data_IF_605381603771
#
_entry.id   IF_605381603771
#
_cell.length_a   1.000
_cell.length_b   1.000
_cell.length_c   1.000
_cell.angle_alpha   90.00
_cell.angle_beta   90.00
_cell.angle_gamma   90.00
#
_symmetry.space_group_name_H-M   'P 1'
#
loop_
_entity.id
_entity.type
_entity.pdbx_description
1 polymer ?
#
# COMPACT_ATOMS: atom_id res chain seq x y z
N UNK A 1 -14.24 -12.58 -8.95
CA UNK A 1 -14.71 -10.55 -9.93
C UNK A 1 -14.92 -9.84 -8.94
N UNK A 2 -13.74 -8.98 -9.10
CA UNK A 2 -13.74 -7.69 -8.10
C UNK A 2 -15.00 -6.73 -8.48
N UNK A 3 -14.64 -5.91 -9.81
CA UNK A 3 -15.49 -4.91 -10.10
C UNK A 3 -17.12 -5.31 -10.05
N UNK A 4 -17.80 -4.72 -9.18
CA UNK A 4 -19.48 -5.26 -9.19
C UNK A 4 -20.34 -4.21 -10.12
N UNK A 5 -19.79 -3.46 -10.31
CA UNK A 5 -20.69 -3.20 -11.42
C UNK A 5 -20.33 -2.94 -13.01
N UNK A 6 -19.73 -3.96 -13.32
CA UNK A 6 -18.92 -5.03 -14.85
C UNK A 6 -20.09 -4.17 -15.82
N UNK A 7 -21.29 -5.16 -15.99
CA UNK A 7 -21.92 -4.86 -16.64
C UNK A 7 -22.50 -3.36 -16.89
N UNK A 8 -23.00 -2.42 -15.96
CA UNK A 8 -23.21 -1.81 -15.99
C UNK A 8 -22.27 -0.35 -16.91
N UNK A 9 -21.01 -0.64 -16.16
CA UNK A 9 -19.79 -0.13 -17.39
C UNK A 9 -19.75 -0.63 -18.71
N UNK A 10 -20.40 -1.45 -19.03
CA UNK A 10 -20.46 -2.32 -20.48
C UNK A 10 -21.70 -2.08 -21.15
N UNK A 11 -23.13 -1.13 -20.66
CA UNK A 11 -23.92 -0.70 -21.36
C UNK A 11 -23.65 0.55 -21.97
N UNK A 12 -22.77 0.94 -21.95
CA UNK A 12 -22.30 2.21 -22.47
C UNK A 12 -21.01 2.21 -23.06
N UNK A 13 -20.51 3.23 -24.17
CA UNK A 13 -19.14 3.66 -24.51
C UNK A 13 -18.74 2.64 -25.31
N UNK A 14 -17.44 2.71 -25.37
CA UNK A 14 -16.57 1.72 -26.35
C UNK A 14 -16.59 0.25 -25.59
N UNK A 15 -17.82 -0.45 -25.85
CA UNK A 15 -17.82 -1.97 -25.16
C UNK A 15 -16.38 -2.71 -25.24
N UNK A 16 -15.79 -2.88 -26.20
CA UNK A 16 -14.77 -3.31 -26.64
C UNK A 16 -13.65 -3.09 -25.77
N UNK A 17 -13.10 -1.70 -25.96
CA UNK A 17 -11.68 -1.21 -25.29
C UNK A 17 -12.27 -1.34 -23.76
N UNK A 18 -13.49 -1.34 -23.09
CA UNK A 18 -13.97 -0.84 -21.71
C UNK A 18 -13.34 -2.53 -21.24
N UNK A 19 -14.40 -3.36 -22.21
CA UNK A 19 -14.11 -4.63 -21.76
C UNK A 19 -12.55 -4.86 -21.57
N UNK A 20 -12.23 -4.70 -22.47
CA UNK A 20 -10.45 -4.77 -22.58
C UNK A 20 -9.66 -4.58 -21.45
N UNK A 21 -10.33 -3.56 -21.11
CA UNK A 21 -9.52 -2.33 -19.79
C UNK A 21 -10.06 -3.14 -18.33
N UNK A 22 -10.97 -3.62 -18.18
CA UNK A 22 -11.84 -4.37 -16.95
C UNK A 22 -11.05 -5.66 -16.63
N UNK A 23 -11.19 -6.66 -17.67
CA UNK A 23 -10.67 -7.41 -18.01
C UNK A 23 -8.74 -7.54 -17.41
N UNK A 24 -8.29 -6.64 -17.85
CA UNK A 24 -6.91 -6.42 -17.11
C UNK A 24 -6.51 -6.10 -16.13
N UNK A 25 -7.68 -5.14 -15.55
CA UNK A 25 -7.54 -5.14 -14.23
C UNK A 25 -8.14 -5.98 -13.66
N UNK A 26 -9.31 -6.67 -13.23
CA UNK A 26 -9.73 -8.10 -12.94
C UNK A 26 -8.79 -9.37 -12.65
N UNK A 27 -7.86 -9.26 -13.58
CA UNK A 27 -6.62 -10.06 -13.83
C UNK A 27 -5.54 -9.91 -12.85
N UNK A 28 -5.13 -8.48 -12.98
CA UNK A 28 -4.19 -7.58 -12.14
C UNK A 28 -4.52 -7.88 -10.73
N UNK A 29 -6.04 -7.53 -10.03
CA UNK A 29 -6.64 -7.59 -8.89
C UNK A 29 -6.41 -8.79 -7.97
N UNK A 30 -6.55 -9.97 -9.00
CA UNK A 30 -6.87 -11.16 -9.02
C UNK A 30 -4.78 -11.97 -8.54
N UNK A 31 -4.34 -11.74 -9.51
CA UNK A 31 -2.87 -12.08 -9.51
C UNK A 31 -2.60 -11.23 -8.33
N UNK A 32 -2.75 -9.71 -7.72
CA UNK A 32 -2.12 -9.26 -6.55
C UNK A 32 -2.84 -9.85 -5.29
N UNK A 33 -4.03 -10.32 -5.21
CA UNK A 33 -4.16 -10.74 -4.10
C UNK A 33 -3.31 -11.30 -2.99
N UNK A 34 -3.21 -10.73 -1.41
CA UNK A 34 -2.26 -11.23 -0.58
C UNK A 34 -1.80 -12.66 -0.61
N UNK A 35 -2.61 -13.21 -0.58
CA UNK A 35 -2.41 -14.67 -0.46
C UNK A 35 -1.53 -15.43 -1.90
N UNK A 36 -2.32 -14.71 -2.82
CA UNK A 36 -1.43 -15.41 -4.21
C UNK A 36 -0.08 -14.97 -4.55
N UNK A 37 -0.16 -13.68 -3.84
CA UNK A 37 1.43 -13.25 -4.09
C UNK A 37 2.34 -13.76 -3.36
N UNK A 38 2.02 -13.96 -2.24
CA UNK A 38 2.82 -15.17 -1.18
C UNK A 38 2.85 -16.17 -1.43
N UNK A 39 2.05 -17.40 -2.40
CA UNK A 39 2.02 -18.22 -2.82
C UNK A 39 2.96 -18.51 -3.97
N UNK A 40 3.01 -17.44 -5.13
CA UNK A 40 3.57 -17.10 -6.09
C UNK A 40 5.47 -16.68 -5.57
N UNK A 41 5.23 -16.05 -4.69
CA UNK A 41 7.15 -15.34 -4.00
C UNK A 41 7.76 -16.50 -3.06
N UNK A 42 6.99 -17.22 -2.24
CA UNK A 42 7.75 -18.18 -1.81
C UNK A 42 7.07 -19.66 -1.78
N UNK A 43 8.38 -20.33 -2.09
CA UNK A 43 8.39 -21.89 -1.81
C UNK A 43 9.53 -22.25 -1.30
N UNK A 44 9.07 -24.06 -0.63
CA UNK A 44 10.18 -24.37 -0.23
C UNK A 44 10.93 -25.46 -1.03
N UNK A 45 11.51 -25.91 -1.15
CA UNK A 45 12.54 -26.87 -2.00
C UNK A 45 12.04 -28.55 -1.93
N UNK A 46 12.64 -29.24 -2.58
CA UNK A 46 12.14 -30.63 -2.53
C UNK A 46 13.03 -31.49 -1.33
N UNK A 47 13.77 -30.64 -0.75
CA UNK A 47 14.39 -31.54 0.64
C UNK A 47 14.11 -30.63 2.04
N UNK A 48 13.09 -30.00 1.72
CA UNK A 48 12.13 -28.95 2.95
C UNK A 48 13.68 -28.11 3.66
N UNK A 49 15.05 -28.26 3.05
CA UNK A 49 16.26 -27.38 3.46
C UNK A 49 16.06 -25.79 3.60
N UNK A 50 15.37 -25.41 2.24
CA UNK A 50 15.69 -23.96 1.61
C UNK A 50 14.06 -23.66 1.87
N UNK A 51 14.14 -22.53 2.28
CA UNK A 51 13.01 -21.32 1.47
C UNK A 51 13.50 -20.58 0.32
N UNK A 52 12.57 -20.57 -0.52
CA UNK A 52 13.00 -20.20 -1.72
C UNK A 52 12.14 -18.36 -1.34
N UNK A 53 12.88 -17.39 -1.84
CA UNK A 53 11.38 -16.27 -1.95
C UNK A 53 12.31 -15.19 -3.19
N UNK A 54 11.64 -15.22 -4.03
CA UNK A 54 11.69 -14.30 -5.26
C UNK A 54 12.69 -15.22 -6.12
N UNK A 55 13.23 -16.43 -6.25
CA UNK A 55 14.14 -16.85 -6.76
C UNK A 55 15.30 -17.11 -5.58
N UNK A 56 15.46 -16.19 -4.73
CA UNK A 56 16.61 -16.60 -3.50
C UNK A 56 16.43 -17.61 -2.61
N UNK A 57 17.69 -18.37 -2.33
CA UNK A 57 17.51 -19.43 -1.49
C UNK A 57 17.72 -19.01 -0.11
N UNK A 58 17.24 -19.32 1.06
CA UNK A 58 17.67 -19.03 2.24
C UNK A 58 17.76 -20.31 3.16
N UNK A 59 19.03 -20.70 3.54
CA UNK A 59 18.82 -21.94 4.74
C UNK A 59 18.23 -22.29 5.59
N UNK A 60 17.61 -22.85 5.91
CA UNK A 60 16.20 -22.47 7.23
C UNK A 60 17.06 -24.09 7.92
N UNK A 61 17.36 -25.43 7.40
CA UNK A 61 17.50 -26.31 7.77
C UNK A 61 18.97 -26.00 9.01
N UNK A 62 19.51 -24.88 8.86
CA UNK A 62 19.87 -24.41 10.65
C UNK A 62 19.32 -23.95 11.45
N UNK A 63 18.14 -24.03 11.25
CA UNK A 63 17.29 -23.22 12.49
C UNK A 63 16.32 -24.41 13.00
N UNK A 64 16.38 -24.63 14.60
CA UNK A 64 15.36 -25.26 15.24
C UNK A 64 13.86 -25.37 15.19
N UNK A 65 13.62 -23.95 15.07
CA UNK A 65 12.15 -23.32 15.02
C UNK A 65 11.44 -21.83 14.18
N UNK A 66 10.60 -22.30 13.64
CA UNK A 66 10.40 -21.45 12.73
C UNK A 66 8.77 -20.52 12.99
N UNK A 67 8.92 -19.80 13.74
CA UNK A 67 7.78 -18.98 14.03
C UNK A 67 7.28 -17.18 13.18
N UNK A 68 6.04 -17.30 13.26
CA UNK A 68 5.28 -16.58 12.19
C UNK A 68 5.18 -15.24 12.99
N UNK A 69 5.21 -14.23 11.98
CA UNK A 69 4.71 -12.99 13.60
C UNK A 69 4.25 -11.46 11.98
N UNK A 70 3.63 -10.86 12.23
CA UNK A 70 3.18 -9.95 11.00
C UNK A 70 2.29 -8.85 11.36
N UNK A 71 2.00 -7.98 10.49
CA UNK A 71 1.11 -6.71 10.91
C UNK A 71 0.91 -6.38 9.36
N UNK A 72 -0.48 -5.84 9.50
CA UNK A 72 -0.95 -4.88 8.15
C UNK A 72 -2.33 -5.50 7.83
N UNK A 73 -3.05 -4.78 6.77
CA UNK A 73 -4.11 -5.10 6.28
C UNK A 73 -4.60 -6.31 5.78
N UNK A 74 -2.85 -7.18 4.65
CA UNK A 74 -2.53 -8.09 4.18
C UNK A 74 -2.38 -9.15 4.90
N UNK A 75 -1.68 -9.44 6.67
CA UNK A 75 -1.22 -9.94 7.21
C UNK A 75 -1.87 -11.63 7.41
N UNK A 76 -3.16 -11.35 7.44
CA UNK A 76 -4.21 -12.42 7.07
C UNK A 76 -3.88 -13.51 5.82
N UNK A 77 -4.21 -12.60 4.94
CA UNK A 77 -4.10 -13.69 3.45
C UNK A 77 -2.13 -14.22 3.65
N UNK A 78 -1.33 -13.36 3.79
CA UNK A 78 -0.10 -13.60 3.87
C UNK A 78 0.19 -14.59 4.52
N UNK A 79 -0.41 -14.87 6.11
CA UNK A 79 -0.56 -15.94 6.87
C UNK A 79 -0.91 -17.47 6.46
N UNK A 80 -2.33 -16.94 5.49
CA UNK A 80 -2.80 -18.36 5.24
C UNK A 80 -1.62 -19.08 4.30
N UNK A 81 -1.27 -18.66 3.31
CA UNK A 81 -0.32 -18.93 2.35
C UNK A 81 1.03 -19.59 2.96
N UNK A 82 1.33 -18.93 4.27
CA UNK A 82 2.63 -19.27 4.80
C UNK A 82 2.45 -20.72 5.47
N UNK A 83 0.54 -20.68 6.18
CA UNK A 83 0.79 -22.30 7.22
C UNK A 83 0.17 -22.99 6.13
N UNK A 84 0.13 -22.39 4.70
CA UNK A 84 0.02 -24.05 3.50
C UNK A 84 1.15 -24.12 3.22
N UNK A 85 2.53 -23.45 2.77
CA UNK A 85 3.83 -23.66 2.82
C UNK A 85 4.45 -24.36 3.81
N UNK A 86 4.08 -23.80 4.75
CA UNK A 86 5.23 -24.31 5.88
C UNK A 86 4.64 -25.21 6.56
N UNK A 87 3.17 -25.65 7.03
CA UNK A 87 2.61 -26.38 8.16
C UNK A 87 2.89 -26.41 9.24
N UNK A 88 3.33 -28.01 9.74
CA UNK A 88 3.79 -28.58 10.64
C UNK A 88 5.53 -27.77 11.19
N UNK A 89 5.84 -27.25 10.16
CA UNK A 89 7.11 -26.46 10.74
C UNK A 89 6.87 -25.52 11.20
N UNK A 90 5.89 -24.69 11.38
CA UNK A 90 5.25 -23.36 12.14
C UNK A 90 5.71 -23.74 13.39
N UNK A 91 6.01 -23.46 14.09
CA UNK A 91 6.18 -23.86 15.75
C UNK A 91 5.34 -22.84 16.53
N UNK A 92 4.98 -21.62 15.99
CA UNK A 92 4.08 -20.78 16.45
C UNK A 92 4.35 -19.26 15.49
N UNK A 93 3.13 -19.00 16.17
CA UNK A 93 3.06 -17.34 15.67
C UNK A 93 1.81 -16.32 15.91
N UNK A 94 2.25 -14.72 15.80
CA UNK A 94 1.34 -14.11 15.88
C UNK A 94 1.65 -12.57 15.02
N UNK A 95 0.01 -12.88 14.42
CA UNK A 95 -0.31 -11.78 13.45
C UNK A 95 -1.28 -10.56 13.88
N UNK A 96 -0.71 -9.62 13.56
CA UNK A 96 -2.38 -7.87 14.06
C UNK A 96 -2.90 -7.72 12.86
N UNK A 97 -3.87 -7.74 12.79
CA UNK A 97 -4.70 -7.27 11.19
C UNK A 97 -5.80 -6.03 12.11
N UNK A 98 -6.05 -5.19 11.25
CA UNK A 98 -7.08 -4.35 11.45
C UNK A 98 -8.43 -4.95 12.07
N UNK A 99 -9.01 -3.97 13.37
CA UNK A 99 -10.43 -5.17 13.59
C UNK A 99 -11.04 -5.32 12.32
N UNK A 100 -11.64 -4.08 11.60
CA UNK A 100 -12.43 -4.23 10.19
C UNK A 100 -11.99 -5.10 9.35
N UNK A 101 -11.10 -5.78 9.21
CA UNK A 101 -10.82 -7.45 8.35
C UNK A 101 -11.53 -8.29 9.26
N UNK A 102 -12.37 -8.90 8.12
CA UNK A 102 -13.31 -10.08 8.64
C UNK A 102 -12.16 -11.27 8.82
N UNK A 103 -12.13 -12.37 9.79
CA UNK A 103 -11.65 -13.41 9.83
C UNK A 103 -12.63 -14.55 9.69
N UNK A 104 -12.67 -15.13 8.33
CA UNK A 104 -13.53 -16.04 7.66
C UNK A 104 -13.22 -17.50 8.07
N UNK A 105 -12.93 -17.75 9.26
CA UNK A 105 -12.90 -19.18 9.61
C UNK A 105 -14.27 -19.80 10.47
N UNK A 106 -14.77 -20.63 10.00
CA UNK A 106 -16.66 -20.81 10.42
C UNK A 106 -15.88 -21.37 11.80
N UNK A 107 -16.08 -21.13 12.60
CA UNK A 107 -17.16 -21.33 13.74
C UNK A 107 -17.61 -19.93 14.72
N UNK A 108 -18.99 -19.92 14.42
CA UNK A 108 -20.00 -18.99 15.51
C UNK A 108 -19.66 -18.96 16.86
N UNK A 109 -18.58 -18.33 17.30
CA UNK A 109 -18.36 -17.75 18.89
C UNK A 109 -17.99 -15.90 19.27
N UNK A 110 -18.56 -14.90 19.56
CA UNK A 110 -17.84 -14.02 19.96
C UNK A 110 -17.44 -14.42 21.09
N UNK A 111 -15.59 -14.41 20.92
CA UNK A 111 -15.11 -14.28 22.20
C UNK A 111 -13.60 -15.27 21.63
N UNK A 112 -12.11 -14.18 21.58
CA UNK A 112 -11.06 -14.51 21.71
C UNK A 112 -10.42 -15.27 20.82
N UNK A 113 -9.59 -14.64 19.58
CA UNK A 113 -8.92 -14.98 19.27
C UNK A 113 -8.84 -16.07 18.11
N UNK A 114 -8.90 -16.09 16.91
CA UNK A 114 -8.86 -16.89 15.56
C UNK A 114 -7.80 -16.95 15.30
N UNK A 115 -7.57 -18.43 14.69
CA UNK A 115 -6.14 -18.79 14.23
C UNK A 115 -6.16 -19.58 12.76
N UNK A 116 -4.98 -19.79 13.07
CA UNK A 116 -4.70 -20.37 11.34
C UNK A 116 -3.38 -21.06 11.54
N UNK A 117 -4.04 -22.70 11.76
CA UNK A 117 -3.08 -23.27 12.29
C UNK A 117 -2.87 -23.26 13.32
N UNK A 118 -0.74 -22.83 13.86
CA UNK A 118 -0.37 -22.33 14.66
C UNK A 118 -0.19 -20.87 14.66
N UNK A 119 -1.06 -20.52 14.54
CA UNK A 119 -0.67 -18.65 13.98
C UNK A 119 -2.11 -18.04 14.65
N UNK A 120 -1.69 -17.51 15.38
CA UNK A 120 -2.67 -16.30 16.61
C UNK A 120 -2.62 -15.16 16.07
N UNK A 121 -4.13 -14.93 15.54
CA UNK A 121 -4.97 -13.64 14.94
C UNK A 121 -5.24 -12.66 16.32
N UNK A 122 -4.42 -11.56 16.11
CA UNK A 122 -4.99 -10.56 16.76
C UNK A 122 -5.44 -9.30 16.09
N UNK A 123 -6.33 -8.40 16.60
CA UNK A 123 -6.73 -6.86 15.91
C UNK A 123 -6.51 -6.22 17.13
N UNK A 124 -6.42 -5.35 15.87
CA UNK A 124 -5.55 -3.79 16.14
C UNK A 124 -6.36 -2.74 15.18
N UNK A 125 -6.11 -1.39 16.21
CA UNK A 125 -6.93 -0.32 15.32
C UNK A 125 -6.30 0.29 14.38
N UNK A 126 -6.71 0.54 13.22
CA UNK A 126 -6.06 1.50 11.92
C UNK A 126 -6.87 2.35 11.41
N UNK A 127 -6.84 3.57 10.93
CA UNK A 127 -5.42 3.73 10.96
C UNK A 127 -4.91 4.98 12.16
N UNK A 128 -5.84 4.79 13.28
CA UNK A 128 -5.17 5.40 14.87
C UNK A 128 -4.51 4.56 15.64
N UNK A 129 -3.65 4.39 16.17
CA UNK A 129 -3.45 2.99 17.00
C UNK A 129 -4.63 2.87 18.15
N UNK A 130 -4.32 2.14 19.25
CA UNK A 130 -5.23 2.02 20.46
C UNK A 130 -4.68 1.08 21.19
N UNK A 131 -5.45 1.13 22.28
CA UNK A 131 -4.96 0.51 23.79
C UNK A 131 -4.94 -1.14 22.87
N UNK A 132 -5.65 -1.89 22.16
CA UNK A 132 -5.16 -3.27 21.69
C UNK A 132 -4.53 -3.12 20.80
N UNK A 133 -3.80 -2.18 20.06
CA UNK A 133 -3.06 -2.19 19.28
C UNK A 133 -1.62 -2.25 19.73
N UNK A 134 -1.11 -1.75 21.48
CA UNK A 134 -0.52 -2.03 22.50
C UNK A 134 -0.26 -3.37 22.93
N UNK A 135 -1.37 -4.11 23.17
CA UNK A 135 -1.56 -4.57 23.90
C UNK A 135 -1.37 -6.32 23.03
N UNK A 136 -1.44 -6.26 21.65
CA UNK A 136 -1.08 -7.13 20.77
C UNK A 136 0.10 -7.06 20.56
N UNK A 137 0.66 -5.76 20.42
CA UNK A 137 2.36 -5.50 20.35
C UNK A 137 3.23 -6.26 21.06
N UNK A 138 2.50 -6.13 22.57
CA UNK A 138 3.29 -6.52 23.57
C UNK A 138 3.26 -8.52 23.32
N UNK A 139 2.05 -9.02 22.98
CA UNK A 139 2.31 -10.52 22.71
C UNK A 139 2.72 -11.10 22.21
N UNK A 140 3.11 -10.19 21.04
CA UNK A 140 3.58 -10.51 19.74
C UNK A 140 5.42 -10.18 19.99
N UNK A 141 6.03 -9.29 20.70
CA UNK A 141 7.05 -9.08 21.37
C UNK A 141 7.40 -9.90 22.55
N UNK A 142 6.70 -10.73 23.14
CA UNK A 142 6.85 -11.65 24.35
C UNK A 142 7.48 -13.02 23.41
N UNK A 143 6.21 -13.53 22.27
CA UNK A 143 6.94 -14.09 21.27
C UNK A 143 7.96 -13.67 20.88
N UNK A 144 8.54 -12.74 20.13
CA UNK A 144 9.67 -12.79 19.21
C UNK A 144 10.84 -12.79 20.28
N UNK A 145 10.73 -12.27 21.45
CA UNK A 145 12.00 -12.06 22.58
C UNK A 145 12.45 -13.43 23.22
N UNK A 146 11.46 -14.70 22.95
CA UNK A 146 11.65 -15.87 23.67
C UNK A 146 12.43 -16.55 22.47
N UNK A 147 12.16 -16.45 21.46
CA UNK A 147 12.79 -16.66 20.47
C UNK A 147 14.67 -16.63 20.17
N UNK A 148 15.16 -17.83 20.03
CA UNK A 148 16.61 -17.52 20.68
C UNK A 148 17.74 -17.88 18.93
N UNK A 149 18.76 -17.52 18.68
CA UNK A 149 19.67 -17.49 18.21
C UNK A 149 19.32 -18.54 16.90
N UNK A 150 18.79 -20.06 17.30
CA UNK A 150 19.06 -20.95 16.66
C UNK A 150 17.64 -20.63 16.24
N UNK A 151 16.35 -19.56 16.37
CA UNK A 151 15.41 -19.74 15.87
C UNK A 151 15.12 -18.69 14.19
N UNK A 152 14.48 -19.21 13.52
CA UNK A 152 13.67 -18.27 12.53
C UNK A 152 12.37 -17.59 12.94
N UNK A 153 12.10 -15.83 13.03
CA UNK A 153 11.42 -15.18 12.52
C UNK A 153 11.00 -14.50 11.56
N UNK A 154 9.52 -15.38 10.50
CA UNK A 154 8.97 -14.97 9.45
C UNK A 154 8.32 -13.70 9.81
N UNK A 155 8.70 -13.08 9.20
CA UNK A 155 8.13 -11.86 9.58
C UNK A 155 6.76 -11.23 8.16
N UNK A 156 5.51 -11.32 8.84
CA UNK A 156 4.65 -10.46 7.24
C UNK A 156 4.16 -9.32 7.55
N UNK A 157 4.87 -8.62 6.43
CA UNK A 157 4.31 -6.72 6.53
C UNK A 157 3.61 -6.37 5.28
N UNK A 158 2.79 -5.89 5.63
CA UNK A 158 1.99 -5.08 4.25
C UNK A 158 1.27 -3.70 4.97
N UNK A 159 0.62 -3.10 4.05
CA UNK A 159 -0.20 -1.76 4.25
C UNK A 159 -0.72 -1.70 5.89
N UNK A 160 -0.34 -0.57 6.48
CA UNK A 160 -1.31 -0.17 7.68
C UNK A 160 -0.38 -0.64 9.11
N UNK A 161 0.89 -1.32 9.19
CA UNK A 161 1.77 -2.37 10.38
C UNK A 161 2.11 -0.65 11.16
N UNK A 162 1.88 0.47 10.56
CA UNK A 162 2.37 2.16 10.98
C UNK A 162 1.60 1.96 12.78
N UNK A 163 0.72 1.64 12.30
CA UNK A 163 -0.99 2.03 13.80
C UNK A 163 -0.52 0.55 14.77
N UNK A 164 -0.97 -0.80 14.06
CA UNK A 164 -1.03 -2.03 14.38
C UNK A 164 0.09 -2.18 15.14
N UNK A 165 0.99 -1.81 14.91
CA UNK A 165 2.75 -2.70 15.72
C UNK A 165 3.06 -1.36 16.51
N UNK A 166 2.54 -1.41 17.73
CA UNK A 166 3.27 -0.17 18.37
C UNK A 166 3.09 0.26 19.88
N UNK A 167 4.33 0.51 19.86
CA UNK A 167 5.28 0.54 21.28
C UNK A 167 5.47 2.07 21.48
N UNK A 168 5.02 2.59 22.39
CA UNK A 168 5.75 4.04 22.56
C UNK A 168 7.38 4.00 23.49
N UNK A 169 7.85 5.00 23.40
CA UNK A 169 9.50 4.94 24.14
C UNK A 169 9.19 5.84 25.27
N UNK A 170 8.87 5.64 26.40
CA UNK A 170 9.17 7.06 27.28
C UNK A 170 8.13 7.75 27.37
N UNK A 171 7.11 7.72 26.51
CA UNK A 171 5.86 8.82 26.44
C UNK A 171 4.32 7.53 26.32
N UNK A 172 3.43 8.02 26.73
CA UNK A 172 2.09 7.52 26.36
C UNK A 172 1.79 7.34 24.84
N UNK A 173 0.63 6.61 24.57
CA UNK A 173 -0.18 6.48 23.47
C UNK A 173 -1.00 7.73 23.07
N UNK A 174 -1.55 8.25 23.97
CA UNK A 174 -2.29 9.59 24.03
C UNK A 174 -0.75 10.62 23.06
N UNK A 175 0.20 11.17 23.84
CA UNK A 175 1.12 11.44 23.63
C UNK A 175 1.46 11.43 21.84
N UNK A 176 1.92 10.29 21.77
CA UNK A 176 2.45 9.41 20.47
C UNK A 176 1.32 10.08 19.37
N UNK A 177 0.27 9.47 19.90
CA UNK A 177 -1.20 9.95 18.66
C UNK A 177 -1.27 11.61 18.52
N UNK A 178 -0.80 12.21 19.91
CA UNK A 178 -0.94 13.52 19.63
C UNK A 178 -0.17 14.50 18.60
N UNK A 179 1.33 13.65 18.40
CA UNK A 179 2.79 14.15 17.94
C UNK A 179 2.38 14.22 16.42
N UNK A 180 1.79 12.88 16.13
CA UNK A 180 1.11 12.57 15.04
C UNK A 180 0.39 13.31 14.34
N UNK A 181 -0.79 13.29 14.70
CA UNK A 181 -1.55 14.27 14.04
C UNK A 181 -1.90 15.61 13.90
N UNK A 182 -0.66 16.18 15.20
CA UNK A 182 -0.04 17.51 14.27
C UNK A 182 0.79 17.38 13.12
N UNK A 183 1.29 16.80 13.26
CA UNK A 183 2.63 16.51 11.68
C UNK A 183 1.94 16.24 10.88
N UNK A 184 0.86 15.03 10.96
CA UNK A 184 -0.33 15.03 9.80
C UNK A 184 -0.88 17.03 9.37
N UNK A 185 -1.60 17.21 10.05
CA UNK A 185 -2.24 18.59 9.89
C UNK A 185 -1.71 19.71 9.71
N UNK A 186 -0.04 19.37 9.80
CA UNK A 186 0.98 20.64 9.81
C UNK A 186 1.37 20.38 8.38
N UNK A 187 0.82 19.59 7.02
CA UNK A 187 1.55 19.43 6.18
C UNK A 187 2.82 18.34 6.14
N UNK A 188 3.37 18.12 7.09
CA UNK A 188 5.13 17.38 7.05
C UNK A 188 5.20 16.93 5.93
N UNK A 189 5.89 16.55 5.27
CA UNK A 189 7.00 15.04 4.59
C UNK A 189 6.60 13.67 5.43
N UNK A 190 6.22 12.31 4.48
CA UNK A 190 6.42 11.22 5.20
C UNK A 190 7.51 11.25 5.48
N UNK A 191 8.41 11.09 5.18
CA UNK A 191 9.91 11.08 5.82
C UNK A 191 10.25 11.96 7.02
N UNK A 192 9.60 13.37 7.19
CA UNK A 192 9.64 13.78 8.29
C UNK A 192 9.09 13.48 9.17
N UNK A 193 7.56 12.49 9.02
CA UNK A 193 6.55 12.21 9.93
C UNK A 193 7.53 10.99 10.39
N UNK A 194 7.92 10.40 9.52
CA UNK A 194 8.53 9.18 10.07
C UNK A 194 10.14 9.12 10.47
N UNK A 195 10.51 10.40 10.71
CA UNK A 195 11.67 10.76 11.27
C UNK A 195 11.56 10.74 12.76
N UNK A 196 10.37 12.14 12.88
CA UNK A 196 10.15 11.67 14.60
C UNK A 196 9.28 10.26 15.63
N UNK A 197 8.56 10.01 14.21
CA UNK A 197 7.82 8.77 15.02
C UNK A 197 8.52 7.41 15.18
N UNK A 198 9.36 7.34 14.00
CA UNK A 198 10.71 6.47 14.88
C UNK A 198 11.37 6.50 15.75
N UNK A 199 11.73 7.69 16.43
CA UNK A 199 12.42 8.17 17.35
C UNK A 199 11.91 8.22 18.61
N UNK A 200 10.47 8.26 18.70
CA UNK A 200 9.24 8.13 19.67
C UNK A 200 9.08 6.45 19.92
N UNK A 201 9.06 5.80 19.39
CA UNK A 201 9.01 4.01 19.51
C UNK A 201 9.79 3.32 19.78
N UNK A 202 9.48 2.03 20.23
CA UNK A 202 10.32 0.97 20.68
C UNK A 202 10.79 0.35 19.69
N UNK A 203 9.73 -0.04 18.77
CA UNK A 203 9.60 -1.13 17.32
C UNK A 203 10.04 -0.69 15.99
N UNK A 204 10.10 0.80 16.27
CA UNK A 204 10.12 1.49 14.51
C UNK A 204 11.72 1.12 14.67
N UNK A 205 12.20 1.81 13.51
CA UNK A 205 13.48 2.01 13.15
C UNK A 205 14.59 1.09 13.28
N UNK A 206 14.23 0.35 13.04
CA UNK A 206 15.25 -0.94 13.16
C UNK A 206 15.41 -0.94 14.54
N UNK A 207 14.85 -0.93 15.78
CA UNK A 207 14.63 -0.92 16.96
C UNK A 207 13.72 -2.29 17.67
N UNK A 208 12.69 -2.57 17.11
CA UNK A 208 12.76 -4.36 16.94
C UNK A 208 13.70 -5.32 16.87
N UNK A 209 14.35 -5.11 15.76
CA UNK A 209 15.90 -5.84 15.09
C UNK A 209 16.72 -6.05 16.31
N UNK A 210 16.97 -4.49 17.02
CA UNK A 210 17.58 -4.02 18.12
C UNK A 210 17.38 -5.29 19.82
N UNK A 211 16.18 -5.49 19.91
CA UNK A 211 15.65 -6.34 20.85
C UNK A 211 15.72 -7.88 20.35
N UNK A 212 16.26 -8.36 19.33
CA UNK A 212 15.74 -9.80 19.44
C UNK A 212 16.94 -10.60 19.08
N UNK A 213 17.14 -11.59 18.91
CA UNK A 213 18.38 -12.63 18.80
C UNK A 213 18.10 -13.23 17.79
N UNK A 214 16.98 -13.72 17.49
CA UNK A 214 16.77 -14.97 16.36
C UNK A 214 17.06 -14.02 14.27
N UNK A 215 17.19 -15.18 13.50
CA UNK A 215 17.04 -14.23 12.54
C UNK A 215 15.68 -13.91 12.13
N UNK A 216 15.82 -13.38 11.11
CA UNK A 216 14.46 -12.57 10.90
C UNK A 216 14.55 -12.56 8.92
N UNK A 217 13.33 -13.19 8.22
CA UNK A 217 13.35 -13.27 7.35
C UNK A 217 11.73 -12.50 6.71
N UNK A 218 11.47 -11.13 5.92
CA UNK A 218 10.86 -10.05 6.01
C UNK A 218 10.17 -10.10 4.77
N UNK A 219 8.89 -11.12 4.72
CA UNK A 219 7.70 -10.87 3.68
C UNK A 219 7.26 -9.86 3.27
N UNK A 220 7.09 -8.77 2.53
CA UNK A 220 6.81 -7.23 2.60
C UNK A 220 6.13 -7.52 1.02
N UNK A 221 4.73 -6.85 1.17
CA UNK A 221 3.54 -6.31 0.24
C UNK A 221 3.76 -4.93 0.31
N UNK A 222 4.63 -3.73 -0.04
CA UNK A 222 5.15 -2.58 -0.89
C UNK A 222 3.79 -1.85 -0.69
N UNK A 223 3.03 -1.24 0.19
CA UNK A 223 2.33 0.34 -0.50
C UNK A 223 3.13 1.81 -0.77
N UNK A 224 4.03 1.29 -0.41
CA UNK A 224 5.14 2.55 -0.31
C UNK A 224 5.59 2.81 -1.38
N UNK A 225 5.56 4.53 -2.10
CA UNK A 225 6.18 4.64 -3.37
C UNK A 225 7.54 4.68 -3.36
N UNK A 226 8.62 3.70 -3.99
CA UNK A 226 10.00 3.60 -4.23
C UNK A 226 10.45 2.31 -3.28
N UNK A 227 9.74 1.72 -2.65
CA UNK A 227 10.00 0.50 -1.85
C UNK A 227 10.83 0.95 -1.06
N UNK A 228 10.98 2.26 -0.16
CA UNK A 228 11.80 2.23 0.55
C UNK A 228 12.01 1.78 1.89
N UNK A 229 12.59 0.78 2.60
CA UNK A 229 12.99 -0.23 3.49
C UNK A 229 12.27 0.56 5.10
N UNK A 230 13.73 1.93 4.99
CA UNK A 230 13.44 2.81 6.10
C UNK A 230 11.83 3.37 6.44
N UNK A 231 11.04 3.16 5.58
CA UNK A 231 9.73 4.04 5.61
C UNK A 231 8.73 3.35 5.37
N UNK A 232 8.86 1.59 4.74
CA UNK A 232 7.68 0.58 4.72
C UNK A 232 7.58 0.31 6.45
N UNK A 233 6.62 0.64 7.09
CA UNK A 233 6.00 -0.26 8.38
C UNK A 233 6.55 1.07 9.27
N UNK A 234 7.21 2.41 9.11
CA UNK A 234 8.47 3.15 9.87
C UNK A 234 9.95 2.25 9.78
N UNK A 235 10.03 1.50 8.75
CA UNK A 235 11.47 0.38 9.23
C UNK A 235 11.63 -0.44 10.14
N UNK A 236 10.63 -0.97 10.27
CA UNK A 236 10.57 -1.99 12.12
C UNK A 236 11.68 -2.81 11.53
N UNK A 237 12.21 -3.35 10.75
CA UNK A 237 13.78 -4.69 10.46
C UNK A 237 14.02 -3.81 9.50
N UNK A 238 14.47 -2.67 9.63
CA UNK A 238 15.37 -2.02 8.65
C UNK A 238 16.11 -1.04 9.41
N UNK A 239 17.21 -0.52 8.72
CA UNK A 239 18.22 0.62 9.35
C UNK A 239 17.24 1.75 8.97
N UNK A 240 17.85 2.58 10.36
CA UNK A 240 17.43 4.42 10.07
C UNK A 240 18.29 5.14 10.07
N UNK A 241 17.96 6.12 8.51
CA UNK A 241 19.13 6.96 8.28
C UNK A 241 18.93 8.37 8.90
N UNK A 242 17.66 8.50 9.73
CA UNK A 242 17.25 9.84 10.48
C UNK A 242 18.22 10.01 11.80
N UNK A 243 18.03 11.13 12.72
CA UNK A 243 18.83 11.00 14.27
C UNK A 243 17.42 11.58 15.03
N UNK A 244 17.87 11.64 15.87
CA UNK A 244 17.41 12.42 16.98
C UNK A 244 17.09 13.88 16.77
N UNK A 245 18.44 14.49 16.66
CA UNK A 245 18.29 15.82 15.71
C UNK A 245 17.42 16.34 14.48
N UNK A 246 17.38 14.95 13.87
CA UNK A 246 16.10 15.32 12.50
C UNK A 246 15.04 15.69 13.09
N UNK A 247 14.49 15.00 14.00
CA UNK A 247 13.56 14.69 14.53
C UNK A 247 12.97 15.98 15.25
N UNK A 248 14.07 16.45 16.04
CA UNK A 248 13.95 17.95 16.99
C UNK A 248 13.59 18.75 15.62
N UNK A 249 14.31 18.97 14.84
CA UNK A 249 14.60 19.95 13.34
C UNK A 249 13.25 20.22 12.92
N UNK A 250 12.51 18.83 12.70
CA UNK A 250 11.17 18.60 12.22
C UNK A 250 10.00 19.18 12.79
N UNK A 251 10.07 18.74 14.75
CA UNK A 251 8.94 19.31 15.84
C UNK A 251 9.10 20.91 15.01
N UNK A 252 10.81 21.73 15.46
CA UNK A 252 10.86 22.71 15.37
C UNK A 252 10.08 23.57 14.38
N UNK A 253 10.55 23.44 12.90
CA UNK A 253 10.18 23.76 11.08
C UNK A 253 8.72 23.98 11.66
N UNK A 254 8.01 22.81 12.09
CA UNK A 254 6.21 22.72 11.90
C UNK A 254 6.03 23.75 13.41
N UNK A 255 6.74 23.71 14.13
CA UNK A 255 6.28 24.46 15.43
C UNK A 255 5.41 23.81 16.04
N UNK A 256 5.42 22.68 16.68
CA UNK A 256 5.10 21.47 16.96
C UNK A 256 6.00 21.34 18.21
N UNK A 257 6.94 21.56 19.10
CA UNK A 257 7.89 21.40 19.82
C UNK A 257 7.45 21.90 20.82
N UNK A 258 6.74 23.53 20.45
CA UNK A 258 5.96 24.13 22.08
C UNK A 258 4.40 23.91 22.33
N UNK A 259 3.96 22.89 21.58
CA UNK A 259 2.74 22.00 21.66
C UNK A 259 2.51 20.87 21.99
N UNK A 260 3.57 19.89 21.99
CA UNK A 260 3.21 18.50 22.80
C UNK A 260 3.91 18.68 24.36
N UNK A 261 3.68 17.61 24.63
CA UNK A 261 4.29 17.47 26.38
C UNK A 261 5.93 17.41 26.15
N UNK A 262 5.91 17.85 27.94
CA UNK A 262 7.34 18.00 28.10
C UNK A 262 8.03 16.71 28.43
N UNK A 263 7.63 15.65 28.45
CA UNK A 263 8.10 14.17 28.22
C UNK A 263 8.33 13.69 26.74
N UNK A 264 7.23 13.92 25.71
CA UNK A 264 8.22 13.83 24.46
C UNK A 264 9.29 14.84 24.16
N UNK A 265 9.29 16.30 24.64
CA UNK A 265 10.36 16.87 23.64
C UNK A 265 11.64 16.40 24.82
N UNK A 266 11.28 15.80 26.68
CA UNK A 266 12.51 15.34 27.28
C UNK A 266 13.31 14.11 26.52
N UNK A 267 12.50 13.00 25.78
CA UNK A 267 12.70 11.95 25.20
C UNK A 267 13.60 12.34 24.18
N UNK A 268 13.47 13.29 22.73
CA UNK A 268 14.09 13.89 21.97
C UNK A 268 15.41 14.47 22.48
N UNK A 269 15.08 15.89 23.67
CA UNK A 269 16.35 16.28 24.08
C UNK A 269 17.66 15.04 24.50
N UNK A 270 17.38 14.08 25.41
CA UNK A 270 17.39 13.17 26.14
C UNK A 270 18.28 12.20 24.71
N UNK A 271 17.66 12.20 23.73
CA UNK A 271 18.45 11.50 22.54
C UNK A 271 19.30 12.12 21.91
N UNK A 272 19.15 13.52 21.25
CA UNK A 272 20.19 14.76 21.22
C UNK A 272 21.58 14.77 22.02
N UNK A 273 21.31 14.52 23.53
CA UNK A 273 22.15 15.04 24.32
C UNK A 273 23.10 13.48 24.98
N UNK A 274 22.57 12.09 23.90
CA UNK A 274 23.40 10.91 23.88
C UNK A 274 22.91 9.70 25.17
N UNK A 275 22.34 10.15 26.03
CA UNK A 275 21.38 9.82 27.11
C UNK A 275 20.47 8.48 26.91
N UNK A 276 19.84 8.61 25.34
CA UNK A 276 19.01 7.54 24.72
C UNK A 276 19.85 7.29 23.70
N UNK A 277 19.88 5.63 23.35
CA UNK A 277 21.02 5.40 22.48
C UNK A 277 19.96 5.67 20.90
N UNK A 278 20.65 6.03 19.85
CA UNK A 278 19.90 6.45 18.43
C UNK A 278 19.49 5.16 18.09
N UNK A 279 18.40 5.20 17.19
CA UNK A 279 17.59 4.04 16.49
C UNK A 279 19.16 3.91 15.82
N UNK A 280 19.38 2.54 15.31
CA UNK A 280 20.36 1.47 14.69
C UNK A 280 20.27 2.04 13.16
N UNK A 281 21.38 2.39 13.06
CA UNK A 281 22.02 3.01 11.57
C UNK A 281 22.24 1.94 10.74
N UNK A 282 22.43 2.43 9.20
CA UNK A 282 23.37 1.45 8.49
C UNK A 282 24.42 1.07 8.57
N UNK A 283 25.13 -0.09 8.38
CA UNK A 283 26.05 -0.32 8.97
C UNK A 283 26.14 -1.30 10.02
N UNK A 284 25.02 -1.43 10.77
CA UNK A 284 25.31 -2.02 12.18
C UNK A 284 24.64 -3.17 11.95
N UNK A 285 25.78 -4.16 12.66
CA UNK A 285 25.89 -5.82 12.33
C UNK A 285 24.50 -6.97 12.88
N UNK A 286 23.35 -6.19 13.34
CA UNK A 286 22.17 -6.25 13.85
C UNK A 286 21.54 -6.46 13.10
N UNK A 287 21.58 -6.32 11.84
CA UNK A 287 21.00 -6.49 10.32
C UNK A 287 21.55 -7.61 9.45
N UNK A 288 22.71 -8.32 9.60
CA UNK A 288 23.01 -9.60 9.00
C UNK A 288 22.75 -10.62 9.41
N UNK A 289 21.68 -10.26 10.08
CA UNK A 289 20.86 -11.81 9.82
C UNK A 289 19.34 -11.08 10.01
N UNK A 290 19.04 -9.99 9.26
CA UNK A 290 17.85 -9.93 8.48
C UNK A 290 17.91 -9.51 7.42
N UNK A 291 16.71 -10.39 6.32
CA UNK A 291 16.33 -10.06 4.88
C UNK A 291 15.37 -9.90 4.76
N UNK A 292 15.44 -8.50 3.94
CA UNK A 292 13.99 -7.88 3.88
C UNK A 292 13.52 -8.41 2.41
N UNK A 293 12.59 -9.13 2.18
CA UNK A 293 12.22 -9.38 0.55
C UNK A 293 10.69 -8.81 0.43
N UNK A 294 11.10 -7.59 -0.70
CA UNK A 294 9.54 -7.10 -1.57
C UNK A 294 8.81 -8.33 -2.18
N UNK A 295 8.21 -8.94 -2.04
CA UNK A 295 7.16 -9.68 -2.62
C UNK A 295 6.20 -9.01 -3.89
N UNK A 296 5.62 -8.09 -3.20
CA UNK A 296 4.81 -7.19 -4.81
C UNK A 296 4.87 -5.61 -3.74
N UNK A 297 5.08 -5.12 -5.27
CA UNK A 297 5.00 -3.54 -5.01
C UNK A 297 3.70 -3.41 -6.07
N UNK A 298 4.00 -1.69 -6.29
CA UNK A 298 2.92 -1.33 -7.91
C UNK A 298 3.48 -1.46 -9.27
N UNK A 299 4.96 -1.48 -9.04
CA UNK A 299 5.53 -2.26 -10.14
C UNK A 299 5.23 -3.94 -10.38
N UNK A 300 4.90 -4.27 -9.92
CA UNK A 300 4.02 -6.01 -9.52
C UNK A 300 2.62 -5.91 -10.79
N UNK A 301 1.85 -5.26 -10.24
CA UNK A 301 0.19 -4.83 -10.58
C UNK A 301 0.66 -3.85 -11.84
N UNK A 302 1.67 -2.93 -12.14
CA UNK A 302 1.53 -2.49 -13.65
C UNK A 302 2.11 -4.06 -14.46
N UNK A 303 3.40 -5.18 -13.92
CA UNK A 303 3.40 -6.03 -15.00
C UNK A 303 2.59 -6.78 -15.11
N UNK A 304 1.71 -7.20 -14.01
CA UNK A 304 0.58 -8.00 -14.41
C UNK A 304 -0.60 -7.45 -15.47
N UNK A 305 -0.87 -6.55 -15.49
CA UNK A 305 -1.38 -5.63 -16.52
C UNK A 305 -0.66 -5.83 -18.06
N UNK A 306 0.12 -5.45 -18.13
CA UNK A 306 1.18 -5.45 -19.01
C UNK A 306 1.19 -7.29 -19.22
N UNK A 307 1.10 -8.54 -18.40
CA UNK A 307 0.96 -9.73 -18.93
C UNK A 307 -0.34 -10.22 -19.71
N UNK A 308 -1.66 -8.99 -19.18
CA UNK A 308 -2.62 -9.64 -19.59
C UNK A 308 -2.62 -8.77 -21.35
N UNK A 309 -2.12 -7.90 -21.60
CA UNK A 309 -2.16 -7.40 -22.67
C UNK A 309 -1.41 -7.87 -23.96
N UNK A 310 -0.45 -8.66 -23.44
CA UNK A 310 0.58 -9.40 -24.11
C UNK A 310 -0.20 -10.61 -24.42
N UNK A 311 -0.96 -11.21 -23.37
CA UNK A 311 -1.10 -12.55 -23.85
C UNK A 311 -2.77 -12.65 -25.00
N UNK A 312 -3.43 -11.20 -24.84
CA UNK A 312 -4.72 -10.69 -26.31
C UNK A 312 -3.87 -10.37 -27.27
N UNK A 313 -2.45 -10.35 -27.07
CA UNK A 313 -1.88 -9.60 -28.70
C UNK A 313 -1.50 -8.34 -28.81
N UNK A 314 -1.84 -7.48 -27.83
CA UNK A 314 -1.51 -5.96 -27.72
C UNK A 314 -0.41 -5.70 -27.15
N UNK A 315 0.24 -4.74 -27.63
CA UNK A 315 1.13 -3.81 -27.30
C UNK A 315 1.23 -3.24 -25.92
N UNK A 316 1.90 -3.46 -25.17
CA UNK A 316 1.65 -2.48 -23.56
C UNK A 316 2.65 -2.08 -23.35
N UNK A 317 2.61 -1.26 -22.64
CA UNK A 317 4.17 0.00 -22.40
C UNK A 317 4.12 -0.02 -21.12
N UNK A 318 4.86 -0.04 -19.81
CA UNK A 318 4.70 0.85 -18.76
C UNK A 318 5.29 1.94 -18.59
N UNK A 319 4.90 3.49 -18.31
CA UNK A 319 5.38 3.99 -18.77
C UNK A 319 5.97 4.95 -17.77
N UNK A 320 5.81 4.67 -16.13
CA UNK A 320 6.16 4.61 -15.11
C UNK A 320 5.37 3.72 -13.98
N UNK A 321 6.53 3.48 -12.99
CA UNK A 321 5.81 2.81 -11.76
C UNK A 321 5.85 3.74 -10.12
N UNK A 322 6.71 4.95 -10.72
CA UNK A 322 6.56 6.13 -9.78
C UNK A 322 6.05 7.44 -9.87
N UNK A 323 4.57 7.14 -10.92
CA UNK A 323 4.08 8.36 -11.24
C UNK A 323 3.36 8.88 -9.22
N UNK A 324 3.94 10.25 -9.61
CA UNK A 324 3.73 11.20 -8.31
C UNK A 324 3.28 12.42 -8.60
N UNK A 325 2.84 13.03 -8.47
CA UNK A 325 2.28 14.45 -8.41
C UNK A 325 0.59 14.70 -8.42
N UNK A 326 0.60 16.46 -8.77
CA UNK A 326 -1.32 16.32 -8.95
C UNK A 326 -2.10 15.23 -9.84
N UNK A 327 -3.83 15.02 -9.58
CA UNK A 327 -3.81 14.15 -10.32
C UNK A 327 -4.56 14.66 -11.64
N UNK A 328 -4.96 16.01 -11.38
CA UNK A 328 -5.62 16.61 -12.59
C UNK A 328 -4.11 17.01 -13.32
N UNK A 329 -3.29 17.22 -13.03
CA UNK A 329 -1.57 17.95 -13.90
C UNK A 329 -1.43 16.18 -14.69
N UNK A 330 -1.68 14.81 -13.71
CA UNK A 330 -1.36 14.13 -14.34
C UNK A 330 -2.35 13.44 -15.65
N UNK A 331 -3.79 13.68 -15.29
CA UNK A 331 -4.81 13.49 -16.16
C UNK A 331 -4.29 14.57 -17.23
N UNK A 332 -4.37 15.69 -17.17
CA UNK A 332 -4.21 16.33 -18.82
C UNK A 332 -3.18 15.29 -19.60
N UNK A 333 -1.70 15.53 -19.13
CA UNK A 333 -0.58 15.04 -19.46
C UNK A 333 -0.76 13.08 -20.46
N UNK A 334 -1.60 12.63 -19.51
CA UNK A 334 -2.16 11.41 -19.88
C UNK A 334 -2.77 11.22 -21.33
N UNK A 335 -3.89 12.45 -21.16
CA UNK A 335 -4.03 12.58 -22.23
C UNK A 335 -3.52 13.19 -23.32
N UNK A 336 -2.75 13.61 -22.99
CA UNK A 336 -1.86 14.31 -24.52
C UNK A 336 -0.89 13.56 -25.22
N UNK A 337 -0.48 12.09 -24.11
CA UNK A 337 0.29 11.55 -24.75
C UNK A 337 -0.83 10.60 -25.82
N UNK A 338 -2.00 10.11 -25.23
CA UNK A 338 -2.80 9.16 -25.98
C UNK A 338 -3.47 9.67 -27.57
N UNK A 339 -3.43 11.64 -27.17
CA UNK A 339 -3.11 12.50 -28.68
C UNK A 339 -2.13 11.96 -29.36
N UNK A 340 -1.04 12.17 -29.31
CA UNK A 340 0.05 11.85 -29.55
C UNK A 340 0.31 10.30 -30.27
N UNK A 341 0.15 9.37 -29.36
CA UNK A 341 -0.19 8.21 -30.15
C UNK A 341 -1.24 8.09 -30.96
N UNK A 342 -2.71 8.46 -31.07
CA UNK A 342 -3.82 8.63 -31.67
C UNK A 342 -3.21 9.02 -33.55
N UNK A 343 -2.68 10.27 -33.11
CA UNK A 343 -2.61 11.19 -34.17
C UNK A 343 -1.55 10.59 -35.01
N UNK A 344 -0.28 10.23 -34.49
CA UNK A 344 0.88 10.37 -34.98
C UNK A 344 1.78 8.83 -34.54
N UNK A 345 1.33 7.94 -34.26
CA UNK A 345 1.92 6.74 -33.88
C UNK A 345 2.51 6.42 -33.20
N UNK A 346 3.43 7.57 -32.60
CA UNK A 346 4.59 7.82 -31.46
C UNK A 346 4.11 8.25 -30.15
N UNK A 347 4.98 8.04 -29.52
CA UNK A 347 6.17 7.16 -29.51
C UNK A 347 6.21 5.90 -29.62
N UNK A 348 4.84 5.13 -29.64
CA UNK A 348 4.15 4.30 -29.81
C UNK A 348 2.76 3.89 -30.71
N UNK A 349 3.60 2.45 -31.73
CA UNK A 349 2.39 2.52 -32.87
C UNK A 349 0.93 2.09 -31.96
N UNK A 350 -0.24 2.09 -32.28
CA UNK A 350 -1.38 1.07 -32.45
C UNK A 350 -1.73 0.13 -32.81
N UNK A 351 -2.33 -1.27 -31.97
CA UNK A 351 -2.56 -0.84 -30.80
C UNK A 351 -1.63 -0.85 -29.78
N UNK A 352 -2.25 0.07 -29.03
CA UNK A 352 -1.14 0.16 -27.82
C UNK A 352 -2.04 0.71 -26.47
N UNK A 353 -1.69 -0.40 -25.14
CA UNK A 353 -1.47 -0.06 -24.04
C UNK A 353 -0.82 0.64 -22.93
N UNK A 354 -0.55 1.95 -22.92
CA UNK A 354 -0.05 2.75 -21.73
C UNK A 354 -0.24 2.78 -20.16
N UNK A 355 0.48 2.01 -19.64
CA UNK A 355 0.52 1.61 -18.56
C UNK A 355 1.21 2.45 -17.36
N UNK A 356 0.66 3.46 -16.66
CA UNK A 356 1.37 3.91 -15.82
C UNK A 356 1.04 3.80 -14.03
N UNK A 357 1.81 3.39 -12.78
CA UNK A 357 1.56 3.58 -11.81
C UNK A 357 2.48 4.20 -10.65
N UNK A 358 1.92 4.04 -9.72
CA UNK A 358 2.31 5.07 -7.85
C UNK A 358 1.20 5.51 -7.53
N UNK A 359 1.34 7.02 -7.12
CA UNK A 359 0.37 7.06 -6.07
C UNK A 359 0.50 9.16 -6.49
N UNK A 360 -1.26 9.40 -7.01
CA UNK A 360 -1.12 10.79 -6.93
C UNK A 360 -1.72 11.56 -5.85
N UNK A 361 -1.86 12.65 -5.58
CA UNK A 361 -2.16 13.52 -4.73
C UNK A 361 -3.52 14.38 -4.96
N UNK A 362 -4.32 14.96 -4.60
CA UNK A 362 -5.27 15.93 -5.01
C UNK A 362 -5.00 16.70 -3.65
N UNK A 363 -4.65 18.09 -4.27
CA UNK A 363 -4.84 19.28 -3.26
C UNK A 363 -6.57 19.66 -3.35
N UNK A 364 -7.01 19.90 -1.73
CA UNK A 364 -8.35 19.66 -1.77
C UNK A 364 -8.97 21.33 -1.92
N UNK A 365 -9.65 21.73 -2.43
CA UNK A 365 -9.87 23.45 -2.62
C UNK A 365 -11.06 23.53 -1.92
N UNK A 366 -12.15 22.66 -2.59
CA UNK A 366 -13.17 22.44 -2.68
C UNK A 366 -13.97 21.39 -1.49
N UNK A 367 -15.22 21.42 -1.51
CA UNK A 367 -15.89 20.66 -0.44
C UNK A 367 -16.66 19.63 -0.86
N UNK A 368 -16.33 18.94 -2.44
CA UNK A 368 -16.81 17.94 -3.22
C UNK A 368 -16.31 16.36 -2.28
N UNK A 369 -16.94 15.19 -3.33
CA UNK A 369 -16.66 13.49 -2.84
C UNK A 369 -15.80 13.45 -4.10
N UNK A 370 -14.56 12.23 -3.99
CA UNK A 370 -13.74 12.51 -4.92
C UNK A 370 -12.52 11.76 -4.30
N UNK A 371 -11.73 11.35 -4.97
CA UNK A 371 -10.16 10.87 -4.95
C UNK A 371 -9.27 11.04 -5.81
N UNK A 372 -8.29 10.53 -5.90
CA UNK A 372 -7.04 10.97 -6.53
C UNK A 372 -7.11 10.23 -8.28
N UNK A 373 -7.80 9.22 -8.41
CA UNK A 373 -7.86 8.56 -9.42
C UNK A 373 -9.26 9.24 -10.04
N UNK A 374 -10.37 9.49 -9.46
CA UNK A 374 -11.22 9.89 -10.14
C UNK A 374 -10.95 11.26 -10.39
N UNK A 375 -10.32 12.12 -9.83
CA UNK A 375 -9.91 13.48 -10.37
C UNK A 375 -9.16 13.50 -11.44
N UNK A 376 -8.29 12.46 -12.00
CA UNK A 376 -6.99 11.92 -12.48
C UNK A 376 -7.68 11.68 -13.99
N UNK A 377 -8.79 10.69 -13.47
CA UNK A 377 -9.81 10.42 -14.94
C UNK A 377 -10.92 11.72 -15.14
N UNK A 378 -11.38 12.76 -14.62
CA UNK A 378 -12.06 13.79 -15.23
C UNK A 378 -11.35 14.81 -15.69
N UNK A 379 -9.55 15.27 -15.00
CA UNK A 379 -8.95 16.07 -15.84
C UNK A 379 -8.58 15.25 -17.41
N UNK A 380 -8.05 14.07 -17.53
CA UNK A 380 -8.00 13.32 -18.48
C UNK A 380 -9.01 13.64 -19.67
N UNK A 381 -10.19 13.07 -19.02
CA UNK A 381 -11.64 13.13 -19.35
C UNK A 381 -11.74 14.76 -20.65
N UNK A 382 -11.52 15.81 -19.89
CA UNK A 382 -11.79 17.43 -19.90
C UNK A 382 -10.49 17.91 -21.14
N UNK A 383 -9.23 17.01 -21.04
CA UNK A 383 -8.35 16.94 -22.27
C UNK A 383 -9.07 16.16 -23.76
N UNK A 384 -9.51 15.26 -23.39
CA UNK A 384 -9.88 14.18 -24.01
C UNK A 384 -10.80 14.93 -25.08
N UNK A 385 -10.95 15.64 -24.78
CA UNK A 385 -12.20 16.78 -25.68
C UNK A 385 -10.69 16.83 -27.48
N UNK A 386 -9.27 16.90 -27.27
CA UNK A 386 -9.01 17.20 -28.62
C UNK A 386 -8.78 15.76 -28.95
N UNK A 387 -9.16 14.71 -28.65
CA UNK A 387 -9.52 13.30 -29.39
C UNK A 387 -10.66 12.87 -30.08
N UNK A 388 -11.48 13.69 -30.02
CA UNK A 388 -12.57 13.67 -30.90
C UNK A 388 -13.14 12.25 -31.17
N UNK A 389 -13.50 11.99 -32.26
CA UNK A 389 -14.25 10.96 -32.22
C UNK A 389 -12.81 9.41 -32.22
N UNK A 390 -11.61 9.70 -32.30
CA UNK A 390 -10.61 8.30 -32.21
C UNK A 390 -11.04 7.14 -31.19
N UNK A 391 -10.93 6.40 -31.16
CA UNK A 391 -10.98 4.98 -30.40
C UNK A 391 -9.76 5.03 -29.39
N UNK A 392 -10.25 5.28 -28.41
CA UNK A 392 -9.23 4.95 -27.30
C UNK A 392 -10.45 5.26 -25.73
N UNK A 393 -9.64 4.15 -24.62
CA UNK A 393 -9.96 4.25 -23.69
C UNK A 393 -9.54 4.04 -22.78
N UNK A 394 -9.72 4.70 -21.27
CA UNK A 394 -8.84 4.68 -20.00
C UNK A 394 -9.48 4.86 -18.91
N UNK A 395 -8.69 3.60 -17.95
CA UNK A 395 -8.83 3.57 -16.38
C UNK A 395 -8.19 3.60 -15.69
N UNK A 396 -8.45 4.24 -14.61
CA UNK A 396 -7.51 4.65 -13.15
C UNK A 396 -8.29 4.23 -12.21
N UNK A 397 -7.63 3.59 -11.29
CA UNK A 397 -7.83 2.51 -9.82
C UNK A 397 -7.14 3.05 -9.05
N UNK A 398 -7.15 2.86 -7.93
CA UNK A 398 -6.56 2.30 -6.60
C UNK A 398 -7.07 1.06 -6.03
N UNK A 399 -5.78 0.32 -6.31
CA UNK A 399 -6.01 -1.44 -6.18
C UNK A 399 -6.25 -1.25 -4.94
N UNK A 400 -6.44 -0.86 -3.60
CA UNK A 400 -7.18 -1.36 -2.47
C UNK A 400 -8.75 -1.22 -2.31
N UNK A 401 -9.38 -0.54 -3.69
CA UNK A 401 -10.44 -0.82 -4.25
C UNK A 401 -11.06 0.87 -3.38
N UNK A 402 -10.46 1.79 -2.62
CA UNK A 402 -11.36 3.36 -2.44
C UNK A 402 -10.20 4.20 -2.76
N UNK A 403 -11.45 5.27 -3.48
CA UNK A 403 -10.53 6.33 -4.03
C UNK A 403 -11.31 7.43 -3.37
N UNK A 404 -10.23 8.02 -2.27
CA UNK A 404 -10.06 9.41 -1.95
C UNK A 404 -11.56 9.27 -0.63
N UNK A 405 -12.44 10.00 -0.35
CA UNK A 405 -13.29 10.04 0.23
C UNK A 405 -15.01 9.73 -0.57
N UNK A 406 -14.67 8.40 -1.58
CA UNK A 406 -15.75 8.01 -2.41
C UNK A 406 -16.01 6.42 -2.08
N UNK A 407 -16.55 5.65 -2.24
CA UNK A 407 -16.84 4.38 -2.21
C UNK A 407 -16.70 4.01 -3.35
N UNK A 408 -15.85 4.69 -4.30
CA UNK A 408 -15.59 3.87 -5.90
C UNK A 408 -13.93 3.65 -5.65
N UNK A 409 -13.47 2.94 -6.69
CA UNK A 409 -12.31 2.46 -6.43
C UNK A 409 -11.37 3.50 -7.44
N UNK A 410 -12.20 4.09 -8.52
CA UNK A 410 -11.82 5.06 -9.68
C UNK A 410 -12.52 5.33 -10.74
N UNK A 411 -12.26 5.31 -12.00
CA UNK A 411 -12.85 5.36 -13.28
C UNK A 411 -12.27 5.23 -14.47
N UNK A 412 -13.67 4.42 -15.20
CA UNK A 412 -12.90 4.38 -16.33
C UNK A 412 -13.84 5.52 -17.58
N UNK A 413 -13.20 6.11 -18.96
CA UNK A 413 -13.63 7.12 -19.51
C UNK A 413 -13.11 6.71 -20.83
N UNK A 414 -14.12 7.06 -22.09
CA UNK A 414 -13.64 7.40 -23.42
C UNK A 414 -14.98 7.93 -23.95
N UNK A 415 -14.90 8.07 -25.37
CA UNK A 415 -15.53 8.86 -25.77
C UNK A 415 -17.06 8.77 -25.67
N UNK A 416 -17.72 7.93 -25.01
CA UNK A 416 -18.99 7.63 -24.68
C UNK A 416 -19.03 8.45 -23.32
N UNK A 417 -18.29 8.50 -22.67
CA UNK A 417 -18.24 9.51 -21.52
C UNK A 417 -18.01 10.40 -21.87
N UNK A 418 -17.43 11.55 -22.74
CA UNK A 418 -17.77 12.77 -23.43
C UNK A 418 -19.23 12.89 -23.75
N UNK A 419 -19.67 12.08 -24.72
CA UNK A 419 -20.94 12.68 -25.54
C UNK A 419 -21.94 12.37 -24.24
N UNK A 420 -22.23 11.51 -23.27
CA UNK A 420 -22.61 11.41 -22.35
C UNK A 420 -22.47 13.20 -21.02
N UNK A 421 -21.29 13.13 -20.72
CA UNK A 421 -21.13 14.35 -20.06
C UNK A 421 -21.67 15.58 -20.57
N UNK A 422 -21.79 15.64 -22.65
CA UNK A 422 -22.17 16.87 -23.16
C UNK A 422 -23.94 17.00 -22.77
N UNK A 423 -24.63 15.68 -23.75
CA UNK A 423 -25.86 14.95 -23.23
C UNK A 423 -26.16 15.94 -22.14
N UNK A 424 -25.96 15.75 -21.06
CA UNK A 424 -26.70 16.01 -19.74
C UNK A 424 -25.95 17.59 -19.43
N UNK A 425 -25.33 17.81 -19.90
CA UNK A 425 -24.84 19.61 -19.27
C UNK A 425 -24.28 19.72 -18.55
N UNK A 426 -23.23 18.85 -17.83
CA UNK A 426 -22.42 18.94 -16.87
C UNK A 426 -21.48 19.47 -17.12
N UNK A 427 -21.03 20.64 -16.12
CA UNK A 427 -19.51 21.22 -16.38
C UNK A 427 -18.68 20.98 -15.86
N UNK A 428 -17.73 19.73 -16.19
CA UNK A 428 -16.84 19.33 -15.72
C UNK A 428 -15.89 20.08 -15.07
N UNK A 429 -15.82 21.18 -15.96
CA UNK A 429 -14.18 22.28 -14.88
C UNK A 429 -15.01 22.88 -13.61
N UNK A 430 -16.44 22.89 -13.82
CA UNK A 430 -16.96 22.87 -12.31
C UNK A 430 -16.33 22.18 -11.29
N UNK A 431 -17.46 20.72 -11.88
CA UNK A 431 -16.81 19.54 -11.27
C UNK A 431 -15.19 19.59 -10.34
N UNK A 432 -14.42 19.18 -10.83
CA UNK A 432 -12.77 18.94 -11.29
C UNK A 432 -12.02 20.58 -10.09
N UNK A 433 -12.76 21.79 -10.44
CA UNK A 433 -12.18 23.24 -9.45
C UNK A 433 -13.02 22.59 -7.66
N UNK A 434 -14.06 22.22 -7.38
CA UNK A 434 -15.10 21.88 -6.54
C UNK A 434 -14.46 20.45 -6.13
N UNK A 435 -13.69 20.00 -6.26
CA UNK A 435 -13.10 18.45 -6.18
C UNK A 435 -13.87 17.27 -6.03
N UNK A 436 -15.31 17.62 -7.02
CA UNK A 436 -16.25 16.48 -6.61
C UNK A 436 -16.52 15.58 -7.99
N UNK A 437 -15.12 14.88 -7.97
CA UNK A 437 -14.98 14.10 -9.24
C UNK A 437 -16.22 13.12 -8.89
N UNK A 438 -16.33 12.42 -7.60
CA UNK A 438 -17.44 11.42 -7.67
C UNK A 438 -18.33 11.75 -8.20
N UNK A 439 -19.11 13.18 -7.76
CA UNK A 439 -20.25 13.39 -8.09
C UNK A 439 -20.76 13.36 -9.61
N UNK A 440 -19.53 13.88 -10.12
CA UNK A 440 -19.75 14.04 -11.92
C UNK A 440 -19.54 12.15 -12.31
N UNK A 441 -18.89 11.70 -11.70
CA UNK A 441 -18.76 9.80 -12.58
C UNK A 441 -20.07 9.18 -12.21
N UNK A 442 -20.89 9.74 -10.77
CA UNK A 442 -21.84 8.90 -10.51
C UNK A 442 -22.93 9.66 -11.29
N UNK A 443 -22.94 10.53 -11.69
CA UNK A 443 -23.44 11.44 -12.69
C UNK A 443 -23.96 10.63 -14.15
N UNK A 444 -22.45 10.16 -14.56
CA UNK A 444 -22.71 9.76 -16.21
C UNK A 444 -22.30 8.09 -16.26
N UNK A 445 -22.13 7.41 -14.44
CA UNK A 445 -22.15 5.81 -14.71
C UNK A 445 -21.11 5.37 -14.54
N UNK A 446 -20.07 5.57 -14.74
CA UNK A 446 -18.61 5.39 -14.90
C UNK A 446 -17.83 5.32 -13.82
N UNK A 447 -17.80 5.58 -12.50
CA UNK A 447 -17.52 5.19 -11.62
C UNK A 447 -17.17 3.37 -11.34
N UNK A 448 -15.86 2.89 -10.87
CA UNK A 448 -15.57 1.79 -11.09
C UNK A 448 -15.68 1.54 -8.96
N UNK A 449 -16.67 0.49 -9.42
CA UNK A 449 -17.14 0.11 -7.55
C UNK A 449 -16.69 -1.47 -7.58
N UNK A 450 -15.54 -1.54 -6.44
CA UNK A 450 -15.03 -2.90 -6.28
C UNK A 450 -15.15 -3.33 -4.85
N UNK A 451 -15.52 -2.18 -3.81
CA UNK A 451 -15.35 -2.65 -2.56
C UNK A 451 -13.63 -2.69 -2.02
N UNK A 452 -13.67 -3.18 -0.93
CA UNK A 452 -12.28 -3.43 -0.39
C UNK A 452 -11.54 -4.74 -0.74
N UNK A 453 -10.41 -4.72 -2.19
CA UNK A 453 -10.02 -5.74 -2.44
C UNK A 453 -9.17 -6.70 -1.69
N UNK A 454 -8.31 -6.27 -0.42
CA UNK A 454 -7.94 -7.01 0.29
C UNK A 454 -6.38 -6.52 -0.02
N UNK A 455 -5.90 -5.84 -0.78
CA UNK A 455 -4.77 -5.63 -0.90
C UNK A 455 -4.75 -4.13 -1.16
N UNK A 456 -3.00 -3.58 -1.07
CA UNK A 456 -2.77 -2.21 -1.85
C UNK A 456 -1.67 -1.92 -2.08
N UNK A 457 -1.44 -2.19 -3.68
CA UNK A 457 -0.07 -1.55 -4.02
C UNK A 457 -0.13 -0.11 -4.90
N UNK A 458 -1.03 0.73 -4.18
CA UNK A 458 -1.71 2.39 -5.24
C UNK A 458 -2.06 2.07 -6.55
N UNK A 459 -1.96 3.10 -7.26
CA UNK A 459 -2.72 3.24 -8.10
C UNK A 459 -2.25 2.85 -9.64
N UNK A 460 -2.98 2.65 -10.22
CA UNK A 460 -2.91 1.81 -12.01
C UNK A 460 -4.10 2.49 -12.71
N UNK A 461 -3.23 3.64 -13.33
CA UNK A 461 -3.47 3.95 -15.33
C UNK A 461 -3.02 3.03 -16.27
N UNK A 462 -4.04 2.92 -16.97
CA UNK A 462 -4.55 2.37 -18.06
C UNK A 462 -4.91 3.17 -19.23
N UNK A 463 -4.58 3.23 -20.15
CA UNK A 463 -5.05 3.95 -21.68
C UNK A 463 -4.51 2.91 -22.80
N UNK A 464 -5.48 2.75 -23.25
CA UNK A 464 -5.76 1.41 -24.54
C UNK A 464 -5.87 2.84 -25.84
N UNK A 465 -5.25 2.77 -26.96
CA UNK A 465 -5.94 3.81 -27.69
C UNK A 465 -5.61 2.36 -29.08
N UNK A 466 -6.26 2.69 -30.16
CA UNK A 466 -6.80 1.52 -31.20
C UNK A 466 -6.10 1.94 -32.45
#
# INVERSE_FOLDING_TARGET
MYIRNRDSLLSRGDVKARATLLDSVEYMLESCNARNLVMNAVTVDNTDKYIIVNGERVDISRYKSIHVIGCGKAALDMAYAIDEILADRIASGIIVIPDYVGCSSSSSNSSSNSKIGRITVLKGTHPIPSKSSIDATERMLDLARDAGRDDLLLFLISGGCSSLLVKPYNITLEEKQEVTRLLLNSGARIDEINAVRKHLSQVKGGRLVEMLKAGIISIIISDVPCNRLDTIASGITAADNTTFRDAMLVMKKYKIWDKVSKSVNKVIEDGVAGIIRETPKPGNAIFNRVRNFIVADNAYACMKVKEHFSAIGIDARILSTKMHGEAREIGSFIASLAYEVANHARPFSKPVAMIAGGEAHVKVTGNGRGGRNQELALSALISARMLGSMDWAMLTIGTDGIDGNSNNAGAIIDRGTLSSAFATGLDMDSYLACNDSAGFFDAVGDSIITGPTGTNLNDVVIVLVI
#
